data_IF_946739339969
#
_entry.id   IF_946739339969
#
_cell.length_a   1.000
_cell.length_b   1.000
_cell.length_c   1.000
_cell.angle_alpha   90.00
_cell.angle_beta   90.00
_cell.angle_gamma   90.00
#
_symmetry.space_group_name_H-M   'P 1'
#
loop_
_entity.id
_entity.type
_entity.pdbx_description
1 polymer ?
#
# COMPACT_ATOMS: atom_id res chain seq x y z
N UNK A 1 6.01 18.68 5.95
CA UNK A 1 5.46 18.00 4.77
C UNK A 1 4.74 19.04 3.97
N UNK A 2 5.35 18.78 2.46
CA UNK A 2 4.27 20.12 2.06
C UNK A 2 3.77 20.00 1.06
N UNK A 3 3.66 18.21 0.13
CA UNK A 3 2.99 17.62 -0.32
C UNK A 3 3.10 16.15 -0.66
N UNK A 4 2.59 16.15 -1.14
CA UNK A 4 2.45 14.10 -1.87
C UNK A 4 3.36 13.99 -2.97
N UNK A 5 3.80 12.94 -3.25
CA UNK A 5 4.34 12.41 -4.02
C UNK A 5 3.09 12.11 -5.34
N UNK A 6 2.05 12.10 -5.17
CA UNK A 6 1.30 12.15 -6.32
C UNK A 6 0.82 13.61 -7.18
N UNK A 7 1.30 14.51 -6.02
CA UNK A 7 1.43 15.58 -6.47
C UNK A 7 2.50 16.20 -7.10
N UNK A 8 3.56 15.97 -6.85
CA UNK A 8 4.94 15.80 -7.46
C UNK A 8 4.84 15.18 -8.99
N UNK A 9 4.63 13.91 -9.32
CA UNK A 9 4.02 13.60 -10.43
C UNK A 9 3.19 14.15 -11.21
N UNK A 10 2.06 14.08 -10.74
CA UNK A 10 0.94 14.97 -11.89
C UNK A 10 1.60 16.93 -11.78
N UNK A 11 2.43 17.39 -11.16
CA UNK A 11 3.28 18.65 -11.53
C UNK A 11 3.57 18.76 -13.18
N UNK A 12 4.24 16.86 -13.19
CA UNK A 12 5.38 16.87 -14.56
C UNK A 12 6.76 18.12 -14.22
N UNK A 13 6.91 18.04 -13.23
CA UNK A 13 8.26 18.52 -12.94
C UNK A 13 9.59 17.64 -13.00
N UNK A 14 10.89 18.01 -13.64
CA UNK A 14 11.70 17.24 -13.99
C UNK A 14 11.77 16.34 -12.69
N UNK A 15 11.17 15.47 -12.82
CA UNK A 15 12.50 13.94 -11.77
C UNK A 15 13.91 13.34 -12.39
N UNK A 16 15.00 12.87 -12.22
CA UNK A 16 16.12 12.09 -12.47
C UNK A 16 15.83 10.84 -11.77
N UNK A 17 16.78 9.96 -12.37
CA UNK A 17 16.72 8.62 -11.83
C UNK A 17 16.99 8.57 -10.36
N UNK A 18 17.98 9.38 -10.08
CA UNK A 18 18.54 9.67 -8.52
C UNK A 18 17.35 10.24 -8.04
N UNK A 19 16.44 10.69 -8.51
CA UNK A 19 14.73 11.33 -7.01
C UNK A 19 14.57 10.19 -7.03
N UNK A 20 14.08 9.61 -8.53
CA UNK A 20 13.44 7.75 -8.22
C UNK A 20 14.21 6.79 -7.26
N UNK A 21 15.80 6.77 -7.11
CA UNK A 21 16.24 5.80 -6.43
C UNK A 21 16.00 6.41 -4.96
N UNK A 22 16.03 7.99 -4.74
CA UNK A 22 16.07 8.44 -3.15
C UNK A 22 14.63 8.13 -2.30
N UNK A 23 13.56 8.37 -3.29
CA UNK A 23 12.27 8.04 -3.22
C UNK A 23 12.02 6.49 -2.91
N UNK A 24 12.44 5.79 -3.86
CA UNK A 24 12.23 4.52 -3.44
C UNK A 24 13.11 3.54 -2.45
N UNK A 25 14.17 3.97 -2.31
CA UNK A 25 15.14 4.04 -1.34
C UNK A 25 14.56 4.56 0.06
N UNK A 26 14.10 5.79 0.39
CA UNK A 26 12.96 5.70 1.54
C UNK A 26 11.99 5.31 1.98
N UNK A 27 10.85 5.12 0.52
CA UNK A 27 9.85 4.11 1.29
C UNK A 27 10.33 2.64 1.72
N UNK A 28 11.04 2.11 0.93
CA UNK A 28 11.94 1.02 1.39
C UNK A 28 12.37 0.94 3.40
N UNK A 29 13.27 1.90 3.18
CA UNK A 29 13.27 2.43 4.90
C UNK A 29 12.59 2.18 5.90
N UNK A 30 11.27 2.96 4.96
CA UNK A 30 10.13 3.20 5.85
C UNK A 30 9.15 1.63 6.24
N UNK A 31 9.38 1.22 5.27
CA UNK A 31 8.60 -0.33 5.03
C UNK A 31 9.47 -1.31 5.98
N UNK A 32 10.63 -1.62 5.92
CA UNK A 32 11.27 -2.28 6.25
C UNK A 32 11.43 -2.25 8.08
N UNK A 33 11.17 -1.02 8.71
CA UNK A 33 10.92 -0.63 10.08
C UNK A 33 9.03 -1.30 10.12
N UNK A 34 8.49 -0.82 9.29
CA UNK A 34 6.85 -1.24 9.46
C UNK A 34 7.04 -2.60 9.67
N UNK A 35 7.46 -3.43 8.49
CA UNK A 35 7.14 -4.67 8.37
C UNK A 35 7.89 -5.53 9.37
N UNK A 36 9.26 -5.12 9.92
CA UNK A 36 9.62 -5.61 11.35
C UNK A 36 8.50 -5.59 12.24
N UNK A 37 8.32 -4.31 12.73
CA UNK A 37 6.90 -4.29 13.53
C UNK A 37 5.64 -5.63 13.60
N UNK A 38 5.71 -6.77 12.66
CA UNK A 38 4.48 -7.13 12.04
C UNK A 38 3.58 -6.20 11.84
N UNK A 39 3.44 -5.17 11.24
CA UNK A 39 2.74 -4.43 10.48
C UNK A 39 2.51 -4.23 8.55
N UNK A 40 1.69 -4.53 7.96
CA UNK A 40 1.25 -4.24 6.79
C UNK A 40 0.58 -2.70 6.77
N UNK A 41 1.09 -2.08 5.74
CA UNK A 41 0.24 -0.93 5.05
C UNK A 41 -0.91 -1.27 4.53
N UNK A 42 -0.96 -1.99 3.36
CA UNK A 42 -1.91 -2.08 2.36
C UNK A 42 -2.67 -1.19 1.73
N UNK A 43 -2.25 0.02 1.95
CA UNK A 43 -2.58 1.22 0.84
C UNK A 43 -0.99 1.83 0.58
N UNK A 44 0.07 1.47 0.77
CA UNK A 44 1.21 2.14 -0.18
C UNK A 44 0.56 3.11 -1.57
N UNK A 45 0.28 3.73 -2.01
CA UNK A 45 0.48 4.74 -2.87
C UNK A 45 1.22 5.98 -3.20
N UNK A 46 1.10 6.63 -4.03
CA UNK A 46 1.94 8.00 -4.24
C UNK A 46 1.01 9.21 -3.14
N UNK A 47 -0.18 9.01 -3.11
CA UNK A 47 -0.93 10.12 -2.28
C UNK A 47 -0.41 9.78 -0.83
N UNK A 48 -0.53 8.80 -0.37
CA UNK A 48 0.10 8.37 1.30
C UNK A 48 1.40 8.65 1.28
N UNK A 49 2.28 9.18 0.47
CA UNK A 49 3.70 9.54 0.40
C UNK A 49 4.20 10.83 0.58
N UNK A 50 4.32 11.37 1.45
CA UNK A 50 4.66 12.87 1.68
C UNK A 50 5.91 13.42 1.65
N UNK A 51 5.65 14.52 1.04
CA UNK A 51 7.52 14.70 0.78
C UNK A 51 7.33 16.26 1.26
N UNK A 52 9.15 17.09 0.58
CA UNK A 52 9.50 18.49 0.89
C UNK A 52 10.28 18.72 0.12
N UNK A 53 10.67 20.11 0.27
CA UNK A 53 11.29 20.67 -0.41
C UNK A 53 12.14 19.90 -0.27
N UNK A 54 13.04 19.60 0.36
CA UNK A 54 14.43 18.83 0.57
C UNK A 54 14.33 17.26 -0.21
N UNK A 55 13.48 16.88 -0.60
CA UNK A 55 13.03 15.09 -0.92
C UNK A 55 12.96 14.70 -0.21
N UNK A 56 12.65 14.71 1.34
CA UNK A 56 12.54 13.63 2.30
C UNK A 56 11.20 13.31 2.19
N UNK A 57 11.34 11.74 2.49
CA UNK A 57 9.97 10.94 2.36
C UNK A 57 9.35 10.14 3.41
N UNK A 58 7.98 10.63 3.79
CA UNK A 58 7.54 9.86 4.97
C UNK A 58 6.39 9.01 4.48
N UNK A 59 5.90 7.66 4.48
CA UNK A 59 4.66 6.75 4.83
C UNK A 59 3.82 7.50 5.89
N UNK A 60 2.46 7.53 5.30
CA UNK A 60 1.44 8.42 5.62
C UNK A 60 0.12 7.25 5.84
N UNK A 61 -1.01 7.61 6.75
CA UNK A 61 -2.41 6.69 6.33
C UNK A 61 -2.14 5.49 6.80
N UNK A 62 -2.02 4.75 7.64
CA UNK A 62 -2.31 3.41 8.44
C UNK A 62 -3.43 3.51 9.11
N UNK A 63 -4.46 3.89 8.36
CA UNK A 63 -5.94 3.95 8.48
C UNK A 63 -6.74 2.27 8.36
N UNK A 64 -5.75 1.41 6.92
CA UNK A 64 -5.98 0.80 6.39
C UNK A 64 -4.68 -0.67 6.70
N UNK A 65 -3.90 -0.64 7.90
CA UNK A 65 -2.72 -1.12 7.97
C UNK A 65 -3.36 -2.10 8.93
N UNK A 66 -3.30 -3.47 9.08
CA UNK A 66 -3.47 -4.15 9.87
C UNK A 66 -2.28 -5.05 10.59
N UNK A 67 -2.22 -6.27 11.65
CA UNK A 67 -1.27 -6.93 11.76
C UNK A 67 -0.83 -8.17 10.52
N UNK A 68 0.38 -8.38 10.84
CA UNK A 68 0.76 -9.63 10.19
C UNK A 68 0.98 -11.17 11.15
N UNK A 69 0.29 -11.81 11.35
CA UNK A 69 0.70 -13.64 11.75
C UNK A 69 1.11 -14.17 10.79
N UNK A 70 2.29 -15.17 11.47
CA UNK A 70 2.66 -16.39 10.88
C UNK A 70 1.29 -17.24 10.78
N UNK A 71 0.29 -17.15 11.70
CA UNK A 71 -0.92 -17.97 11.37
C UNK A 71 -1.79 -17.68 10.46
N UNK A 72 -2.09 -18.14 9.38
CA UNK A 72 -2.97 -17.95 8.90
C UNK A 72 -4.21 -17.99 8.81
N UNK A 73 -4.78 -18.80 10.27
CA UNK A 73 -6.15 -18.05 10.27
C UNK A 73 -6.46 -16.68 11.21
N UNK A 74 -5.40 -16.34 12.18
CA UNK A 74 -5.43 -14.83 12.78
C UNK A 74 -5.41 -14.22 11.51
N UNK A 75 -4.78 -13.72 9.96
CA UNK A 75 -4.96 -13.24 8.83
C UNK A 75 -6.04 -13.39 8.18
N UNK A 76 -7.44 -14.27 8.46
CA UNK A 76 -8.28 -14.21 7.79
C UNK A 76 -9.70 -13.66 8.34
N UNK A 77 -8.99 -12.51 9.07
CA UNK A 77 -10.22 -11.53 10.09
C UNK A 77 -10.31 -10.23 8.74
N UNK A 78 -9.18 -10.31 8.45
CA UNK A 78 -8.85 -8.81 7.66
C UNK A 78 -9.60 -8.58 6.51
N UNK A 79 -10.34 -9.24 6.18
CA UNK A 79 -10.94 -9.12 4.22
C UNK A 79 -11.81 -7.77 3.73
N UNK A 80 -12.22 -7.34 4.70
CA UNK A 80 -13.23 -6.23 4.55
C UNK A 80 -12.53 -4.79 4.15
N UNK A 81 -12.45 -4.53 3.29
CA UNK A 81 -11.67 -2.84 2.57
C UNK A 81 -11.84 -2.75 1.35
N UNK A 82 -13.07 -2.60 0.67
CA UNK A 82 -13.41 -2.41 -0.69
C UNK A 82 -13.30 -0.97 -1.02
N UNK A 83 -13.07 -0.03 -0.16
CA UNK A 83 -12.83 1.45 -0.51
C UNK A 83 -11.79 2.01 -0.68
N UNK A 84 -10.94 1.88 -1.37
CA UNK A 84 -9.81 2.48 -1.92
C UNK A 84 -9.27 2.63 -3.20
N UNK A 85 -8.23 3.07 -4.12
CA UNK A 85 -7.53 3.02 -4.79
C UNK A 85 -6.98 1.83 -5.31
N UNK A 86 -7.75 1.04 -6.06
CA UNK A 86 -6.72 -0.69 -6.29
C UNK A 86 -6.15 -0.82 -7.50
N UNK A 87 -5.39 0.26 -7.57
CA UNK A 87 -4.35 0.42 -8.86
C UNK A 87 -3.22 -0.25 -8.48
N UNK A 88 -2.66 0.20 -7.15
CA UNK A 88 -1.60 -0.66 -6.28
C UNK A 88 -2.19 -1.30 -5.86
N UNK A 89 -2.90 -2.10 -5.90
CA UNK A 89 -3.48 -3.46 -4.69
C UNK A 89 -2.59 -4.76 -5.63
N UNK A 90 -1.98 -5.54 -4.95
CA UNK A 90 -1.24 -6.51 -5.22
C UNK A 90 -2.45 -8.00 -5.76
N UNK A 91 -2.14 -8.40 -6.85
CA UNK A 91 -2.96 -9.53 -7.30
C UNK A 91 -3.41 -10.51 -6.46
N UNK A 92 -2.44 -11.06 -5.54
CA UNK A 92 -2.76 -11.89 -4.38
C UNK A 92 -4.35 -11.37 -3.38
N UNK A 93 -4.16 -10.07 -3.10
CA UNK A 93 -5.23 -9.36 -2.49
C UNK A 93 -7.04 -9.57 -3.40
N UNK A 94 -6.61 -9.40 -4.80
CA UNK A 94 -7.82 -9.33 -5.78
C UNK A 94 -8.42 -10.95 -5.95
N UNK A 95 -7.64 -12.07 -5.19
CA UNK A 95 -7.81 -13.15 -6.24
C UNK A 95 -7.68 -14.08 -5.10
N UNK A 96 -7.83 -13.61 -3.54
CA UNK A 96 -8.52 -14.16 -2.42
C UNK A 96 -6.71 -15.61 -2.23
N UNK A 97 -5.91 -15.35 -2.28
CA UNK A 97 -4.75 -16.17 -1.43
C UNK A 97 -4.96 -16.29 -0.07
N UNK A 98 -4.78 -17.29 0.23
CA UNK A 98 -5.08 -18.14 2.10
C UNK A 98 -3.82 -17.25 2.35
N UNK A 99 -2.68 -16.51 2.01
CA UNK A 99 -1.30 -16.03 2.32
C UNK A 99 -1.25 -14.52 2.08
N UNK A 100 -1.91 -13.57 2.97
CA UNK A 100 -1.24 -12.37 2.94
C UNK A 100 0.39 -12.03 3.63
N UNK A 101 0.87 -11.15 2.71
CA UNK A 101 2.55 -11.44 3.42
C UNK A 101 2.82 -9.58 3.34
N UNK A 102 3.86 -9.66 3.90
CA UNK A 102 4.19 -8.74 3.77
C UNK A 102 4.70 -7.97 2.12
N UNK A 103 4.61 -9.36 1.20
CA UNK A 103 4.90 -8.98 -0.41
C UNK A 103 3.62 -7.92 -0.56
N UNK A 104 2.84 -8.12 -0.11
CA UNK A 104 1.56 -7.14 -0.57
C UNK A 104 2.19 -5.23 -1.25
N UNK A 105 3.19 -4.97 0.14
CA UNK A 105 2.90 -3.63 -0.14
C UNK A 105 4.25 -3.43 -0.59
N UNK A 106 5.13 -4.43 -0.88
CA UNK A 106 6.57 -4.71 -2.29
C UNK A 106 5.72 -4.46 -3.46
N UNK A 107 4.66 -4.97 -3.78
CA UNK A 107 4.19 -4.67 -4.96
C UNK A 107 3.53 -3.03 -5.62
N UNK A 108 2.73 -2.93 -4.08
CA UNK A 108 2.49 -1.19 -4.43
C UNK A 108 3.51 -0.52 -4.51
N UNK A 109 5.51 -1.10 -4.16
CA UNK A 109 6.10 0.09 -4.18
C UNK A 109 6.21 -0.66 -5.69
N UNK A 110 6.92 -1.68 -6.65
CA UNK A 110 6.85 -1.96 -7.75
C UNK A 110 6.13 -0.68 -8.58
N UNK A 111 4.62 -0.83 -8.39
CA UNK A 111 3.36 0.27 -9.08
C UNK A 111 3.93 1.76 -8.71
N UNK A 112 4.11 2.07 -7.52
CA UNK A 112 4.98 3.38 -7.61
C UNK A 112 6.18 3.69 -8.31
N UNK A 113 7.28 2.78 -8.30
CA UNK A 113 8.17 2.42 -9.29
C UNK A 113 7.89 3.00 -10.66
N UNK A 114 7.17 2.06 -11.10
CA UNK A 114 6.78 1.90 -13.06
C UNK A 114 5.47 3.43 -12.78
N UNK A 115 4.83 3.76 -11.92
CA UNK A 115 4.34 5.21 -12.28
C UNK A 115 5.40 6.33 -12.06
N UNK A 116 6.30 6.45 -11.47
CA UNK A 116 7.43 7.22 -11.16
C UNK A 116 7.96 7.68 -12.46
N UNK A 117 8.52 6.24 -12.88
CA UNK A 117 9.21 5.94 -14.76
C UNK A 117 8.19 6.67 -15.69
N UNK A 118 6.96 6.13 -15.79
CA UNK A 118 5.69 6.51 -16.83
C UNK A 118 5.30 7.94 -16.82
N UNK A 119 5.49 8.32 -15.34
CA UNK A 119 4.51 9.93 -15.59
C UNK A 119 2.91 9.75 -15.27
N UNK A 120 2.85 8.55 -14.60
CA UNK A 120 1.03 8.19 -14.90
C UNK A 120 1.03 6.58 -14.27
N UNK A 121 -0.18 6.32 -13.54
CA UNK A 121 -0.42 5.23 -12.60
C UNK A 121 -0.17 3.75 -14.07
N UNK A 122 0.30 2.57 -13.41
CA UNK A 122 0.47 2.13 -14.07
C UNK A 122 -0.23 0.56 -14.59
N UNK A 123 -1.28 -0.05 -13.38
CA UNK A 123 -2.26 -0.51 -13.86
C UNK A 123 -3.63 0.22 -13.19
N UNK A 124 -4.20 0.86 -13.93
CA UNK A 124 -5.48 2.01 -14.08
C UNK A 124 -6.49 0.92 -14.01
N UNK A 125 -7.04 0.12 -13.72
CA UNK A 125 -8.04 -0.69 -13.79
C UNK A 125 -9.42 0.15 -13.51
N UNK A 126 -10.43 0.26 -14.15
CA UNK A 126 -11.83 0.37 -13.91
C UNK A 126 -12.43 -0.07 -12.77
N UNK A 127 -12.27 -1.54 -12.80
CA UNK A 127 -13.43 -2.46 -11.64
C UNK A 127 -12.04 -3.73 -11.59
N UNK A 128 -12.35 -4.53 -10.74
CA UNK A 128 -11.69 -5.45 -10.44
C UNK A 128 -11.22 -6.88 -11.38
N UNK A 129 -12.07 -6.72 -12.50
CA UNK A 129 -11.79 -7.44 -13.67
C UNK A 129 -10.83 -6.94 -15.06
N UNK A 130 -11.04 -5.61 -15.17
CA UNK A 130 -10.44 -4.14 -15.94
C UNK A 130 -8.87 -4.43 -15.31
N UNK A 131 -8.48 -4.62 -13.94
CA UNK A 131 -7.54 -4.21 -12.72
C UNK A 131 -6.67 -5.79 -13.13
N UNK A 132 -7.12 -6.85 -12.98
CA UNK A 132 -6.81 -8.28 -13.22
C UNK A 132 -6.22 -8.43 -14.30
N UNK A 133 -6.68 -7.69 -15.70
CA UNK A 133 -6.73 -7.82 -16.96
C UNK A 133 -5.49 -6.62 -17.76
N UNK A 134 -5.65 -5.89 -16.68
CA UNK A 134 -4.09 -5.01 -17.05
C UNK A 134 -2.94 -5.16 -16.51
N UNK A 135 -2.99 -6.16 -15.50
CA UNK A 135 -1.65 -6.94 -14.57
C UNK A 135 -1.24 -7.86 -15.53
N UNK A 136 -2.26 -8.94 -16.28
CA UNK A 136 -1.92 -9.94 -17.37
C UNK A 136 -1.44 -9.67 -18.36
N UNK A 137 -2.13 -8.44 -18.90
CA UNK A 137 -1.64 -7.74 -20.03
C UNK A 137 0.13 -7.29 -19.95
N UNK A 138 0.69 -7.00 -18.96
CA UNK A 138 2.47 -6.41 -18.73
C UNK A 138 2.52 -7.70 -18.43
N UNK A 139 1.99 -8.47 -17.29
CA UNK A 139 2.81 -9.59 -16.67
C UNK A 139 3.11 -10.62 -17.59
N UNK A 140 1.89 -10.74 -18.62
CA UNK A 140 1.95 -12.34 -19.48
C UNK A 140 0.78 -13.23 -18.20
N UNK A 141 0.80 -14.38 -19.01
CA UNK A 141 -0.44 -15.53 -18.24
C UNK A 141 0.80 -15.89 -17.25
N UNK A 142 0.02 -16.67 -15.90
CA UNK A 142 0.89 -16.65 -14.81
C UNK A 142 0.86 -18.33 -15.37
N UNK A 143 2.09 -19.27 -15.07
CA UNK A 143 2.09 -20.29 -15.40
C UNK A 143 0.83 -21.61 -14.27
N UNK A 144 0.73 -22.50 -14.63
CA UNK A 144 -0.23 -23.52 -13.52
C UNK A 144 0.25 -23.45 -12.51
N UNK A 145 1.03 -23.63 -11.98
CA UNK A 145 1.26 -23.77 -10.51
C UNK A 145 1.18 -22.51 -9.72
N UNK A 146 1.73 -21.42 -10.29
CA UNK A 146 0.72 -20.24 -10.04
C UNK A 146 -0.60 -19.55 -10.09
N UNK A 147 -1.03 -20.05 -10.93
CA UNK A 147 -2.78 -20.24 -10.91
C UNK A 147 -3.29 -21.22 -10.04
N UNK A 148 -2.72 -22.47 -9.76
CA UNK A 148 -3.26 -23.63 -9.14
C UNK A 148 -2.99 -23.05 -6.95
N UNK A 149 -2.20 -21.82 -7.00
CA UNK A 149 -2.28 -20.82 -5.99
C UNK A 149 -3.44 -20.11 -5.46
N UNK A 150 -3.70 -19.97 -6.52
CA UNK A 150 -5.28 -18.95 -6.43
C UNK A 150 -6.16 -19.77 -5.38
N UNK A 151 -6.53 -18.59 -4.40
CA UNK A 151 -7.85 -19.47 -3.45
C UNK A 151 -9.16 -19.14 -3.95
N UNK A 152 -9.10 -18.67 -5.21
CA UNK A 152 -11.10 -18.44 -5.73
C UNK A 152 -11.10 -19.21 -7.13
N UNK A 153 -11.80 -20.74 -7.10
CA UNK A 153 -12.06 -21.28 -8.37
C UNK A 153 -12.44 -20.55 -9.71
N UNK A 154 -12.93 -19.19 -9.36
CA UNK A 154 -13.74 -18.69 -10.38
C UNK A 154 -12.41 -17.81 -11.06
N UNK A 155 -11.75 -17.61 -10.29
CA UNK A 155 -10.50 -16.78 -10.54
C UNK A 155 -9.86 -17.48 -11.77
N UNK A 156 -9.65 -19.14 -10.89
CA UNK A 156 -8.48 -19.57 -11.65
C UNK A 156 -9.16 -19.55 -12.94
N UNK A 157 -10.09 -20.19 -13.18
CA UNK A 157 -10.91 -20.64 -14.69
C UNK A 157 -11.19 -19.28 -15.59
N UNK A 158 -11.24 -18.56 -14.85
CA UNK A 158 -11.55 -16.96 -15.37
C UNK A 158 -9.85 -17.01 -15.99
N UNK A 159 -9.28 -16.86 -15.44
CA UNK A 159 -7.58 -16.29 -16.14
C UNK A 159 -7.42 -17.85 -17.01
N UNK A 160 -7.62 -19.11 -16.53
CA UNK A 160 -7.40 -19.98 -17.90
C UNK A 160 -8.03 -20.13 -18.80
N UNK A 161 -9.47 -19.21 -18.69
CA UNK A 161 -10.30 -19.33 -19.98
C UNK A 161 -9.35 -17.93 -21.09
N UNK A 162 -8.72 -16.77 -20.84
CA UNK A 162 -8.04 -16.05 -21.14
C UNK A 162 -6.97 -16.45 -22.40
N UNK A 163 -7.40 -15.79 -23.17
CA UNK A 163 -6.01 -15.93 -24.24
C UNK A 163 -4.44 -16.14 -23.36
N UNK A 164 -3.51 -16.91 -24.09
CA UNK A 164 -2.39 -16.68 -23.63
C UNK A 164 -1.55 -15.27 -24.07
N UNK A 165 -0.92 -14.61 -23.19
CA UNK A 165 -0.43 -13.28 -23.23
C UNK A 165 1.11 -13.67 -22.60
N UNK A 166 2.00 -13.14 -23.18
CA UNK A 166 3.56 -13.20 -23.40
C UNK A 166 3.78 -11.97 -22.41
N UNK A 167 4.52 -12.10 -21.22
CA UNK A 167 5.54 -10.57 -20.72
C UNK A 167 5.85 -9.92 -21.38
N UNK A 168 5.48 -8.63 -21.13
CA UNK A 168 5.90 -7.19 -21.85
C UNK A 168 6.94 -6.66 -21.22
N UNK A 169 8.26 -6.94 -22.03
CA UNK A 169 9.95 -6.50 -21.11
C UNK A 169 9.93 -5.47 -21.11
N UNK A 170 9.82 -4.86 -19.33
CA UNK A 170 9.69 -3.08 -19.03
C UNK A 170 10.45 -2.15 -20.05
N UNK A 171 11.73 -2.71 -20.41
CA UNK A 171 12.56 -1.97 -21.42
C UNK A 171 11.86 -1.54 -22.62
N UNK A 172 10.97 -2.07 -23.13
CA UNK A 172 9.90 -1.86 -24.02
C UNK A 172 9.17 -1.14 -23.75
N UNK A 173 8.92 -1.20 -22.07
CA UNK A 173 7.79 0.38 -21.87
C UNK A 173 8.32 1.23 -22.05
N UNK A 174 9.63 1.15 -20.93
CA UNK A 174 10.28 2.41 -20.24
C UNK A 174 12.33 2.64 -21.21
N UNK A 175 11.76 2.60 -21.82
CA UNK A 175 13.28 2.62 -23.48
C UNK A 175 14.68 3.09 -23.04
N UNK A 176 14.04 4.34 -21.98
CA UNK A 176 15.42 5.38 -21.67
C UNK A 176 15.51 5.29 -20.28
N UNK A 177 14.67 4.32 -19.49
CA UNK A 177 14.89 4.33 -18.15
C UNK A 177 16.24 3.28 -17.79
N UNK A 178 16.56 4.13 -16.28
CA UNK A 178 17.85 3.13 -16.11
C UNK A 178 17.58 1.15 -16.22
N UNK A 179 18.88 0.54 -16.60
CA UNK A 179 18.41 -1.06 -16.77
C UNK A 179 18.03 -2.01 -15.30
N UNK A 180 18.94 -1.25 -13.84
CA UNK A 180 19.02 -1.57 -12.84
C UNK A 180 17.78 -1.12 -11.97
N UNK A 181 17.14 -0.71 -12.94
CA UNK A 181 15.67 0.21 -12.36
C UNK A 181 14.63 -0.46 -12.52
N UNK A 182 14.90 -1.17 -14.22
CA UNK A 182 13.63 -1.98 -14.77
C UNK A 182 14.02 -3.73 -14.24
N UNK A 183 14.95 -3.80 -13.66
CA UNK A 183 15.26 -4.70 -12.91
C UNK A 183 15.06 -4.84 -11.02
N UNK A 184 15.29 -3.93 -11.00
CA UNK A 184 14.04 -4.15 -9.69
C UNK A 184 12.73 -3.69 -9.85
N UNK A 185 12.44 -3.54 -10.57
CA UNK A 185 10.91 -3.44 -10.91
C UNK A 185 9.85 -4.72 -11.56
N UNK A 186 10.96 -5.42 -12.25
CA UNK A 186 10.45 -6.94 -12.31
C UNK A 186 10.40 -7.68 -11.33
N UNK A 187 11.11 -7.72 -9.98
CA UNK A 187 11.05 -8.21 -9.16
C UNK A 187 10.19 -7.97 -8.29
N UNK A 188 9.87 -6.59 -7.65
CA UNK A 188 8.69 -6.05 -7.19
C UNK A 188 7.29 -6.41 -7.69
N UNK A 189 7.34 -6.37 -9.33
CA UNK A 189 6.05 -6.83 -9.96
C UNK A 189 5.76 -8.39 -10.32
N UNK A 190 6.48 -9.07 -9.52
CA UNK A 190 6.35 -10.53 -9.45
C UNK A 190 4.98 -10.74 -9.51
N UNK A 191 4.01 -11.63 -10.23
CA UNK A 191 2.76 -11.84 -10.16
C UNK A 191 2.66 -12.73 -8.89
N UNK A 192 3.15 -14.01 -8.62
CA UNK A 192 3.69 -14.67 -7.89
C UNK A 192 4.04 -13.87 -6.27
N UNK A 193 3.31 -14.07 -5.47
CA UNK A 193 4.03 -13.08 -4.04
C UNK A 193 5.01 -13.79 -3.84
N UNK A 194 5.33 -15.25 -3.82
CA UNK A 194 6.93 -15.84 -3.27
C UNK A 194 7.96 -15.29 -4.36
N UNK A 195 7.97 -15.25 -5.57
CA UNK A 195 8.57 -14.82 -6.42
C UNK A 195 9.34 -13.32 -6.38
N UNK A 196 8.64 -12.73 -5.36
CA UNK A 196 8.59 -11.07 -5.08
C UNK A 196 9.92 -10.83 -4.44
N UNK A 197 10.78 -9.98 -4.54
CA UNK A 197 11.64 -9.37 -3.82
C UNK A 197 11.28 -9.13 -2.18
N UNK A 198 11.92 -9.46 -1.27
CA UNK A 198 11.23 -8.94 -0.02
C UNK A 198 12.17 -7.46 -0.06
N UNK A 199 11.42 -6.62 0.76
CA UNK A 199 11.83 -5.13 1.30
C UNK A 199 13.78 -4.86 1.59
N UNK A 200 14.39 -5.97 3.03
CA UNK A 200 15.30 -6.20 2.40
C UNK A 200 16.64 -6.57 1.62
N UNK A 201 16.39 -7.31 0.50
CA UNK A 201 16.54 -7.65 -0.82
C UNK A 201 16.82 -6.58 -1.96
N UNK A 202 15.59 -5.74 -1.68
CA UNK A 202 15.52 -4.56 -2.36
C UNK A 202 16.24 -3.32 -2.41
N UNK A 203 16.48 -3.63 -0.74
CA UNK A 203 17.34 -1.69 -0.03
C UNK A 203 19.27 -2.70 -0.71
N UNK A 204 19.18 -4.04 -0.61
CA UNK A 204 20.62 -4.73 -0.83
C UNK A 204 20.73 -4.36 -2.63
N UNK A 205 20.00 -4.05 -3.62
CA UNK A 205 20.21 -4.10 -4.79
C UNK A 205 20.63 -3.59 -5.62
N UNK A 206 21.46 -3.56 -6.33
CA UNK A 206 22.29 -2.62 -7.08
C UNK A 206 21.55 -1.28 -7.35
N UNK A 207 20.49 -1.08 -7.75
CA UNK A 207 19.87 0.46 -8.01
C UNK A 207 19.79 1.47 -6.95
N UNK A 208 19.59 0.51 -5.67
CA UNK A 208 19.97 1.58 -4.82
C UNK A 208 21.53 1.44 -4.01
N UNK A 209 22.38 1.03 -4.69
CA UNK A 209 23.41 0.83 -3.57
C UNK A 209 24.22 2.37 -3.33
N UNK A 210 23.70 3.50 -3.88
CA UNK A 210 24.44 4.55 -3.57
C UNK A 210 23.65 5.35 -2.38
N UNK A 211 22.88 4.69 -2.05
CA UNK A 211 22.31 5.10 -0.60
C UNK A 211 21.90 4.02 0.12
N UNK A 212 22.25 2.95 0.16
CA UNK A 212 22.12 1.88 1.14
C UNK A 212 23.05 1.88 1.78
N UNK A 213 22.80 1.60 3.31
CA UNK A 213 23.65 1.80 4.53
C UNK A 213 23.03 1.16 5.53
N UNK A 214 23.34 -0.33 5.47
CA UNK A 214 22.82 -1.09 6.92
C UNK A 214 22.36 -0.47 8.31
N UNK A 215 23.50 0.46 8.62
CA UNK A 215 23.94 1.05 9.40
C UNK A 215 22.49 2.26 10.04
N UNK A 216 22.22 2.52 8.83
CA UNK A 216 21.21 3.88 9.10
C UNK A 216 19.69 3.23 8.44
N UNK A 217 19.88 1.82 8.32
CA UNK A 217 18.31 1.03 8.36
C UNK A 217 17.63 0.40 9.28
N UNK A 218 16.92 1.29 10.58
CA UNK A 218 16.70 0.41 11.50
C UNK A 218 15.35 -0.47 11.42
N UNK A 219 15.43 -1.91 12.64
CA UNK A 219 13.81 -2.53 12.87
C UNK A 219 13.53 -1.84 14.02
N UNK A 220 12.34 -1.96 13.56
CA UNK A 220 10.94 -1.32 15.23
C UNK A 220 11.36 -2.50 16.33
N UNK A 221 11.60 -1.68 17.63
CA UNK A 221 12.90 -2.45 18.37
C UNK A 221 11.44 -3.63 19.17
N UNK A 222 10.06 -3.23 18.82
CA UNK A 222 8.88 -4.26 19.22
C UNK A 222 8.04 -4.15 18.55
N UNK A 223 7.28 -5.74 18.33
CA UNK A 223 6.01 -5.94 17.43
C UNK A 223 4.85 -4.82 18.17
N UNK A 224 4.09 -4.32 16.95
CA UNK A 224 2.89 -3.64 17.28
C UNK A 224 1.54 -4.53 17.62
N UNK A 225 0.52 -4.28 18.92
CA UNK A 225 0.22 -4.90 19.12
C UNK A 225 -1.20 -4.56 18.89
N UNK A 226 -1.62 -5.56 18.42
CA UNK A 226 -3.19 -5.66 17.18
C UNK A 226 -4.50 -5.59 18.44
N UNK A 227 -4.08 -5.86 19.54
CA UNK A 227 -5.15 -6.79 20.25
C UNK A 227 -6.35 -5.49 20.68
N UNK A 228 -6.29 -4.42 20.23
CA UNK A 228 -7.68 -3.28 20.68
C UNK A 228 -8.24 -3.92 19.03
N UNK A 229 -7.76 -3.82 18.01
CA UNK A 229 -9.08 -4.13 16.76
C UNK A 229 -10.04 -4.81 17.20
N UNK A 230 -9.95 -5.79 18.33
CA UNK A 230 -11.96 -6.94 18.98
C UNK A 230 -12.37 -6.09 19.71
N UNK A 231 -12.25 -4.57 19.48
CA UNK A 231 -13.08 -4.09 20.44
C UNK A 231 -14.47 -2.85 19.82
N UNK A 232 -15.24 -3.89 20.24
CA UNK A 232 -16.29 -3.48 19.31
C UNK A 232 -17.43 -2.14 19.84
N UNK A 233 -17.32 -1.83 20.98
CA UNK A 233 -17.97 -1.14 21.73
C UNK A 233 -17.18 0.25 21.33
N UNK A 234 -18.36 1.13 21.45
CA UNK A 234 -17.83 2.45 20.68
C UNK A 234 -17.55 3.42 21.88
N UNK A 235 -18.60 3.28 23.00
CA UNK A 235 -17.84 4.01 24.23
C UNK A 235 -15.94 3.51 24.94
N UNK A 236 -15.63 2.58 25.10
CA UNK A 236 -14.76 1.17 24.71
C UNK A 236 -13.67 2.55 24.09
N UNK A 237 -13.77 2.42 22.90
CA UNK A 237 -12.99 2.98 21.98
C UNK A 237 -12.94 5.08 22.27
N UNK A 238 -13.88 5.29 22.43
CA UNK A 238 -13.61 6.60 22.45
C UNK A 238 -12.85 6.83 23.72
N UNK A 239 -13.06 5.64 25.16
CA UNK A 239 -11.70 5.69 26.34
C UNK A 239 -10.46 5.52 25.34
N UNK A 240 -10.25 4.84 25.04
CA UNK A 240 -8.94 4.11 24.54
C UNK A 240 -8.31 5.53 23.83
N UNK A 241 -8.97 5.94 22.85
CA UNK A 241 -8.43 6.89 21.94
C UNK A 241 -8.25 8.60 22.90
N UNK A 242 -9.19 8.92 24.30
CA UNK A 242 -8.78 9.85 25.01
C UNK A 242 -7.27 9.23 26.27
N UNK A 243 -7.28 8.24 26.41
CA UNK A 243 -6.04 7.78 26.80
C UNK A 243 -5.06 7.51 26.17
N UNK A 244 -4.93 7.55 24.87
CA UNK A 244 -4.00 7.61 24.24
C UNK A 244 -2.81 8.94 23.71
N UNK A 245 -4.45 9.99 24.05
CA UNK A 245 -3.82 11.20 23.37
C UNK A 245 -3.50 11.48 25.13
N UNK A 246 -4.17 11.73 26.16
CA UNK A 246 -3.26 11.83 27.69
C UNK A 246 -1.78 10.94 27.45
N UNK A 247 -1.59 10.37 27.11
CA UNK A 247 -0.67 9.42 27.48
C UNK A 247 0.40 10.12 26.75
N UNK A 248 0.31 10.30 25.71
CA UNK A 248 1.18 10.68 23.98
C UNK A 248 1.38 12.31 24.67
N UNK A 249 0.57 13.13 24.65
CA UNK A 249 0.92 14.43 26.05
C UNK A 249 1.95 14.56 26.92
N UNK A 250 1.93 13.14 28.21
CA UNK A 250 2.25 13.16 29.17
C UNK A 250 4.29 13.19 28.52
N UNK A 251 4.20 12.00 27.52
CA UNK A 251 5.21 11.55 27.05
C UNK A 251 6.20 13.10 25.99
N UNK A 252 5.44 13.12 25.65
CA UNK A 252 6.08 14.71 24.89
C UNK A 252 6.09 15.77 25.50
N UNK A 253 5.54 16.13 27.01
CA UNK A 253 6.06 17.34 27.78
C UNK A 253 7.10 17.03 28.96
N UNK A 254 7.60 15.98 29.01
CA UNK A 254 8.43 15.61 30.04
C UNK A 254 9.65 16.71 29.66
N UNK A 255 9.43 17.30 30.86
CA UNK A 255 11.24 18.33 31.25
C UNK A 255 12.63 17.75 30.78
N UNK A 256 13.49 18.41 29.96
CA UNK A 256 14.77 17.53 28.83
C UNK A 256 15.80 17.07 30.26
N UNK A 257 15.40 17.64 31.25
CA UNK A 257 16.19 16.91 32.45
C UNK A 257 16.12 15.36 32.85
N UNK A 258 15.11 14.59 32.52
CA UNK A 258 14.96 13.37 33.32
C UNK A 258 14.88 11.85 31.72
N UNK A 259 15.56 12.31 30.51
CA UNK A 259 14.91 11.67 29.42
C UNK A 259 16.73 10.29 29.44
N UNK A 260 16.47 9.69 29.75
CA UNK A 260 17.40 8.57 29.05
C UNK A 260 17.23 8.41 27.55
N UNK A 261 18.43 7.61 27.07
CA UNK A 261 18.76 8.29 24.80
C UNK A 261 17.58 7.49 24.32
N UNK A 262 16.63 7.34 24.92
CA UNK A 262 15.59 6.47 23.73
C UNK A 262 14.52 7.27 23.07
N UNK A 263 14.36 8.92 22.72
CA UNK A 263 13.21 9.40 22.63
C UNK A 263 13.43 10.40 21.57
N UNK A 264 12.61 10.08 20.62
CA UNK A 264 12.62 10.62 18.96
C UNK A 264 11.64 12.06 19.13
N UNK A 265 12.62 13.15 19.39
CA UNK A 265 11.76 14.50 19.06
C UNK A 265 10.92 14.69 18.30
N UNK A 266 9.59 14.71 18.24
CA UNK A 266 8.67 15.22 17.37
C UNK A 266 8.42 16.85 17.89
N UNK A 267 8.87 17.87 17.09
CA UNK A 267 8.60 18.65 17.39
C UNK A 267 7.19 19.31 16.71
N UNK A 268 6.59 20.28 17.80
CA UNK A 268 5.27 20.63 17.65
C UNK A 268 5.31 21.80 17.02
N UNK A 269 4.41 22.19 16.02
CA UNK A 269 4.52 23.33 15.18
C UNK A 269 3.76 24.82 16.45
N UNK A 270 4.44 25.40 16.82
CA UNK A 270 3.53 26.38 17.71
C UNK A 270 2.58 27.32 17.03
N UNK A 271 1.46 27.14 17.26
CA UNK A 271 0.17 28.20 17.12
C UNK A 271 0.60 29.30 17.16
N UNK A 272 0.70 30.29 16.28
CA UNK A 272 0.16 31.59 16.18
C UNK A 272 -1.06 32.17 16.06
N UNK A 273 -1.43 32.64 17.42
CA UNK A 273 -3.21 33.09 17.50
C UNK A 273 -3.24 34.67 17.02
N UNK A 274 -4.18 34.34 15.99
CA UNK A 274 -5.17 35.56 15.47
C UNK A 274 -5.54 35.50 14.45
N UNK A 275 -6.72 35.66 14.12
CA UNK A 275 -7.69 35.95 12.94
C UNK A 275 -8.92 34.81 12.13
N UNK A 276 -9.89 35.77 12.40
CA UNK A 276 -11.31 35.40 12.12
C UNK A 276 -11.88 34.35 10.71
N UNK A 277 -11.89 33.56 11.61
CA UNK A 277 -13.13 32.80 10.30
C UNK A 277 -14.33 33.23 10.53
N UNK A 278 -15.29 33.48 9.43
CA UNK A 278 -16.36 34.22 8.93
C UNK A 278 -17.24 33.38 8.42
N UNK A 279 -18.29 32.81 8.58
CA UNK A 279 -19.72 32.15 7.96
C UNK A 279 -19.29 31.78 6.93
N UNK A 280 -19.27 30.75 5.76
CA UNK A 280 -20.23 30.15 4.27
C UNK A 280 -19.97 28.60 4.53
N UNK A 281 -21.07 28.18 4.95
CA UNK A 281 -21.07 26.49 4.27
C UNK A 281 -21.52 26.57 2.87
N UNK A 282 -21.31 25.28 1.55
CA UNK A 282 -21.38 25.23 0.59
C UNK A 282 -22.90 24.39 0.57
N UNK A 283 -23.26 23.97 -0.69
CA UNK A 283 -23.96 22.74 -0.99
C UNK A 283 -24.98 23.26 -2.25
N UNK A 284 -24.89 22.19 -3.19
CA UNK A 284 -24.33 21.55 -4.12
C UNK A 284 -25.83 21.58 -5.37
N UNK A 285 -25.00 21.39 -6.57
CA UNK A 285 -25.81 20.92 -8.01
C UNK A 285 -25.78 19.90 -8.39
N UNK A 286 -26.59 18.57 -8.42
CA UNK A 286 -26.55 17.52 -9.42
C UNK A 286 -27.26 17.89 -10.64
N UNK A 287 -26.59 16.59 -11.55
CA UNK A 287 -26.93 16.18 -12.76
C UNK A 287 -25.89 15.49 -13.74
N UNK A 288 -26.10 13.67 -14.06
CA UNK A 288 -27.13 13.16 -13.92
C UNK A 288 -26.40 12.32 -14.96
N UNK A 289 -26.67 10.73 -14.56
CA UNK A 289 -27.26 9.47 -15.43
C UNK A 289 -26.39 8.89 -17.14
N UNK A 290 -26.14 7.97 -17.04
CA UNK A 290 -26.79 6.58 -17.79
C UNK A 290 -26.00 5.25 -17.68
N UNK A 291 -26.54 4.35 -17.67
CA UNK A 291 -26.62 2.59 -17.65
C UNK A 291 -27.33 1.95 -19.16
N UNK A 292 -26.34 0.77 -19.68
CA UNK A 292 -27.04 -0.49 -19.55
C UNK A 292 -25.98 -1.28 -19.35
N UNK A 293 -25.57 -2.24 -18.59
CA UNK A 293 -26.03 -3.20 -18.28
C UNK A 293 -25.69 -4.75 -18.75
N UNK A 294 -24.93 -5.44 -17.95
CA UNK A 294 -24.54 -6.78 -18.25
C UNK A 294 -23.06 -7.11 -17.88
N UNK A 295 -23.14 -7.72 -16.31
CA UNK A 295 -22.41 -8.41 -15.41
C UNK A 295 -22.76 -8.95 -14.23
N UNK A 296 -23.59 -8.76 -13.52
CA UNK A 296 -24.07 -8.68 -12.41
C UNK A 296 -24.12 -10.27 -11.91
N UNK A 297 -23.92 -11.49 -12.57
CA UNK A 297 -23.75 -12.77 -11.50
C UNK A 297 -22.12 -12.89 -11.68
N UNK A 298 -21.01 -11.95 -12.33
CA UNK A 298 -19.96 -12.58 -11.22
C UNK A 298 -19.59 -11.63 -10.00
N UNK A 299 -20.26 -10.02 -10.20
CA UNK A 299 -20.05 -9.19 -9.37
C UNK A 299 -20.50 -9.36 -7.64
N UNK A 300 -21.86 -10.40 -7.87
CA UNK A 300 -22.21 -10.57 -7.12
C UNK A 300 -21.77 -11.61 -6.13
N UNK A 301 -21.09 -12.71 -6.89
CA UNK A 301 -20.16 -14.19 -6.54
C UNK A 301 -18.84 -13.57 -6.19
N UNK A 302 -18.18 -12.58 -6.08
CA UNK A 302 -17.05 -12.10 -5.94
C UNK A 302 -17.28 -11.05 -4.88
N UNK A 303 -18.38 -10.06 -4.54
CA UNK A 303 -19.38 -9.83 -3.31
C UNK A 303 -19.75 -10.31 -2.42
N UNK A 304 -20.00 -11.90 -2.39
CA UNK A 304 -20.82 -11.97 -1.67
C UNK A 304 -19.67 -13.72 -0.64
N UNK A 305 -19.07 -13.14 -0.13
CA UNK A 305 -17.97 -14.37 0.94
C UNK A 305 -19.11 -14.87 2.14
N UNK A 306 -19.78 -15.81 2.29
CA UNK A 306 -20.42 -16.74 3.13
C UNK A 306 -20.68 -16.23 4.24
N UNK A 307 -21.71 -16.24 4.72
CA UNK A 307 -22.65 -16.46 5.94
C UNK A 307 -24.01 -17.16 5.76
N UNK A 308 -23.62 -18.12 6.43
CA UNK A 308 -24.67 -19.22 7.38
C UNK A 308 -26.44 -19.55 6.76
N UNK A 309 -26.82 -20.56 6.10
CA UNK A 309 -27.77 -20.86 6.65
C UNK A 309 -27.49 -21.75 7.80
N UNK A 310 -28.72 -21.41 8.34
CA UNK A 310 -29.57 -22.15 9.71
C UNK A 310 -31.01 -21.30 10.06
N UNK A 311 -32.13 -21.65 9.22
CA UNK A 311 -33.30 -21.90 10.84
C UNK A 311 -34.54 -22.75 9.50
N UNK A 312 -35.03 -24.24 10.50
CA UNK A 312 -36.18 -24.94 10.05
C UNK A 312 -35.87 -26.48 10.49
N UNK A 313 -35.85 -27.02 11.10
CA UNK A 313 -36.64 -27.98 12.23
C UNK A 313 -36.53 -27.71 13.83
#
# INVERSE_FOLDING_TARGET
MECDLAAIIRSGQPLTDAHFQSFIYQILCGLKYIHSANVLHRDLKPGNLLVNADCELKICDFGLARGFSVDPEENAGYMTEYVATRWYRAPEIMLSFQSYTKAIDVWSVGCILAELLGGRPFFKGRDYVDQLNQILHYLGTPNEETLCRIGSPRAQEYVRNLPFMPKIAFNRLFPNANPDALDLLDKMLAFDPSERITVEKALEHRYLQIWHDPSDEPTCPAEFQFGFEVVEDIQEMKKMILDEVVTFRHTVRKPAGQAGSDTISVGIPERQATGQYGDQAPRPHEAGTYVPDGNAALEAELAGGLDGRHAYH
#
